data_IF_361575844372
#
_entry.id   IF_361575844372
#
_cell.length_a   1.000
_cell.length_b   1.000
_cell.length_c   1.000
_cell.angle_alpha   90.00
_cell.angle_beta   90.00
_cell.angle_gamma   90.00
#
_symmetry.space_group_name_H-M   'P 1'
#
loop_
_entity.id
_entity.type
_entity.pdbx_description
1 polymer ?
#
# COMPACT_ATOMS: atom_id res chain seq x y z
N UNK A 1 9.43 34.94 -1.70
CA UNK A 1 8.64 34.15 -2.35
C UNK A 1 8.74 32.74 -2.56
N UNK A 2 8.19 32.31 -1.18
CA UNK A 2 8.40 30.38 -1.29
C UNK A 2 7.13 29.88 -0.92
N UNK A 3 6.17 30.03 -0.95
CA UNK A 3 5.07 29.68 -0.74
C UNK A 3 4.25 29.35 -2.16
N UNK A 4 3.69 27.83 -2.43
CA UNK A 4 3.13 27.36 -3.32
C UNK A 4 1.58 27.56 -2.53
N UNK A 5 0.17 28.76 -3.07
CA UNK A 5 -0.59 28.08 -2.86
C UNK A 5 -1.36 27.17 -3.49
N UNK A 6 -1.92 26.51 -2.69
CA UNK A 6 -2.84 25.71 -2.73
C UNK A 6 -4.05 25.85 -2.41
N UNK A 7 -5.28 25.56 -2.56
CA UNK A 7 -6.49 25.81 -2.27
C UNK A 7 -7.27 24.78 -0.80
N UNK A 8 -5.87 24.51 -0.31
CA UNK A 8 -6.06 23.96 1.23
C UNK A 8 -4.93 24.59 2.18
N UNK A 9 -4.21 25.75 1.31
CA UNK A 9 -3.10 26.68 2.00
C UNK A 9 -2.27 27.24 2.10
N UNK A 10 -1.22 27.51 2.32
CA UNK A 10 0.08 27.53 2.31
C UNK A 10 1.22 26.68 2.26
N UNK A 11 1.57 26.10 1.49
CA UNK A 11 3.36 25.22 1.54
C UNK A 11 4.35 25.62 1.74
N UNK A 12 5.05 26.04 2.15
CA UNK A 12 6.46 26.54 2.24
C UNK A 12 7.51 25.41 2.45
N UNK A 13 8.30 25.02 1.85
CA UNK A 13 9.10 23.79 1.83
C UNK A 13 10.23 24.07 2.77
N UNK A 14 10.91 25.49 2.96
CA UNK A 14 12.11 25.81 3.81
C UNK A 14 11.39 25.89 5.32
N UNK A 15 10.35 25.77 5.33
CA UNK A 15 9.69 25.73 6.74
C UNK A 15 9.50 24.24 7.18
N UNK A 16 9.39 23.39 6.42
CA UNK A 16 9.13 22.15 6.88
C UNK A 16 10.29 21.56 6.73
N UNK A 17 11.94 21.68 5.97
CA UNK A 17 13.32 21.56 6.18
C UNK A 17 13.43 21.63 7.63
N UNK A 18 13.15 23.06 7.69
CA UNK A 18 13.56 23.01 9.70
C UNK A 18 12.53 22.83 10.34
N UNK A 19 11.52 22.70 10.31
CA UNK A 19 10.58 21.52 11.08
C UNK A 19 11.30 19.95 11.34
N UNK A 20 11.97 19.93 10.10
CA UNK A 20 12.20 17.96 10.16
C UNK A 20 13.72 17.97 11.36
N UNK A 21 14.67 19.16 10.42
CA UNK A 21 16.06 19.06 11.35
C UNK A 21 15.57 19.12 12.42
N UNK A 22 14.51 20.56 13.35
CA UNK A 22 14.59 20.45 14.88
C UNK A 22 13.83 18.78 15.44
N UNK A 23 12.80 18.16 14.67
CA UNK A 23 12.64 16.77 15.11
C UNK A 23 13.66 15.64 14.78
N UNK A 24 14.37 15.70 14.07
CA UNK A 24 15.83 15.24 14.01
C UNK A 24 16.69 15.33 15.50
N UNK A 25 16.82 16.84 15.65
CA UNK A 25 17.64 16.79 16.98
C UNK A 25 17.27 16.76 18.12
N UNK A 26 15.81 16.99 18.02
CA UNK A 26 15.46 16.38 19.71
C UNK A 26 15.25 14.90 19.31
N UNK A 27 14.78 13.98 18.47
CA UNK A 27 15.04 12.84 18.14
C UNK A 27 16.10 11.85 19.05
N UNK A 28 17.38 12.54 18.37
CA UNK A 28 18.70 12.48 18.41
C UNK A 28 18.77 12.60 19.90
N UNK A 29 18.68 13.73 20.39
CA UNK A 29 19.40 14.28 22.08
C UNK A 29 18.19 12.88 22.90
N UNK A 30 17.16 12.68 22.79
CA UNK A 30 16.39 11.88 23.59
C UNK A 30 17.22 10.19 23.41
N UNK A 31 17.07 9.92 21.93
CA UNK A 31 17.90 8.63 21.63
C UNK A 31 19.47 8.98 22.92
N UNK A 32 20.05 10.22 23.05
CA UNK A 32 21.10 10.25 23.59
C UNK A 32 21.14 9.76 25.32
N UNK A 33 19.54 9.87 25.72
CA UNK A 33 19.59 9.71 26.94
C UNK A 33 19.06 7.87 27.30
N UNK A 34 19.06 7.67 26.72
CA UNK A 34 18.63 6.12 26.61
C UNK A 34 19.62 5.45 27.24
N UNK A 35 19.61 4.03 28.04
CA UNK A 35 20.23 3.57 28.97
C UNK A 35 21.22 2.86 27.81
N UNK A 36 22.59 2.33 28.02
CA UNK A 36 23.28 2.03 27.52
C UNK A 36 24.11 0.62 27.60
N UNK A 37 22.97 0.57 28.53
CA UNK A 37 23.55 -0.86 29.59
C UNK A 37 22.69 -2.09 29.28
N UNK A 38 22.07 -1.85 28.18
CA UNK A 38 20.93 -3.11 27.38
C UNK A 38 22.67 -4.26 26.77
N UNK A 39 21.81 -5.56 26.84
CA UNK A 39 22.74 -6.69 26.55
C UNK A 39 22.70 -6.87 25.11
N UNK A 40 23.05 -6.16 23.99
CA UNK A 40 23.21 -6.93 22.26
C UNK A 40 23.32 -7.93 22.02
N UNK A 41 22.75 -7.76 21.33
CA UNK A 41 22.23 -9.14 20.56
C UNK A 41 21.76 -10.48 21.35
N UNK A 42 20.99 -9.90 22.19
CA UNK A 42 20.25 -10.88 23.09
C UNK A 42 18.87 -10.80 23.51
N UNK A 43 18.10 -11.57 23.91
CA UNK A 43 16.34 -11.89 24.06
C UNK A 43 16.24 -10.24 24.14
N UNK A 44 16.43 -9.19 25.27
CA UNK A 44 16.50 -7.70 25.40
C UNK A 44 16.65 -7.06 24.11
N UNK A 45 16.94 -7.42 23.08
CA UNK A 45 16.87 -7.02 21.25
C UNK A 45 16.03 -7.01 20.94
N UNK A 46 14.84 -8.29 21.39
CA UNK A 46 14.24 -8.59 20.34
C UNK A 46 12.54 -7.85 20.80
N UNK A 47 11.55 -8.01 19.73
CA UNK A 47 10.57 -7.47 20.15
C UNK A 47 9.63 -8.45 21.10
N UNK A 48 8.93 -7.82 22.18
CA UNK A 48 8.22 -8.70 22.84
C UNK A 48 6.82 -8.99 22.53
N UNK A 49 6.88 -10.81 22.11
CA UNK A 49 6.28 -11.37 21.12
C UNK A 49 5.09 -12.07 22.54
N UNK A 50 5.13 -11.39 23.58
CA UNK A 50 4.15 -12.66 24.71
C UNK A 50 4.69 -13.85 24.88
N UNK A 51 6.08 -14.12 24.85
CA UNK A 51 6.45 -15.73 24.96
C UNK A 51 6.67 -16.38 23.83
N UNK A 52 6.32 -15.57 22.34
CA UNK A 52 6.27 -16.25 20.89
C UNK A 52 7.88 -16.13 20.94
N UNK A 53 7.88 -17.23 19.63
CA UNK A 53 9.44 -17.19 19.25
C UNK A 53 9.27 -16.14 18.14
N UNK A 54 10.36 -14.75 17.59
CA UNK A 54 10.17 -13.88 16.39
C UNK A 54 10.21 -14.52 15.40
N UNK A 55 9.12 -14.59 14.28
CA UNK A 55 9.13 -14.90 12.83
C UNK A 55 10.23 -13.69 12.15
N UNK A 56 9.71 -14.41 10.78
CA UNK A 56 10.03 -13.34 9.78
C UNK A 56 9.67 -12.40 9.66
N UNK A 57 10.30 -11.25 9.63
CA UNK A 57 9.37 -9.85 9.65
C UNK A 57 8.08 -9.70 8.33
N UNK A 58 8.20 -10.42 7.23
CA UNK A 58 6.85 -10.59 6.15
C UNK A 58 5.91 -11.32 6.80
N UNK A 59 6.15 -12.38 7.90
CA UNK A 59 5.20 -12.78 8.77
C UNK A 59 4.35 -12.03 9.98
N UNK A 60 5.46 -11.33 10.50
CA UNK A 60 5.14 -10.43 11.81
C UNK A 60 4.41 -9.49 11.39
N UNK A 61 3.95 -8.80 10.11
CA UNK A 61 3.05 -8.06 9.75
C UNK A 61 2.04 -8.03 9.58
N UNK A 62 0.98 -7.31 9.45
CA UNK A 62 -0.53 -7.86 9.07
C UNK A 62 -0.47 -7.42 7.39
N UNK A 63 -0.39 -8.23 6.87
CA UNK A 63 -0.70 -8.39 5.05
C UNK A 63 -1.66 -7.14 4.42
N UNK A 64 -1.69 -6.83 3.85
CA UNK A 64 -2.33 -5.86 2.63
C UNK A 64 -3.39 -6.88 2.36
N UNK A 65 -3.49 -7.96 2.40
CA UNK A 65 -4.21 -9.17 1.72
C UNK A 65 -5.52 -9.86 2.89
N UNK A 66 -4.64 -9.08 4.11
CA UNK A 66 -5.27 -9.39 5.30
C UNK A 66 -6.82 -8.20 5.67
N UNK A 67 -6.48 -7.20 4.81
CA UNK A 67 -7.33 -6.02 5.63
C UNK A 67 -8.49 -5.92 4.25
N UNK A 68 -8.47 -6.50 2.64
CA UNK A 68 -9.09 -6.64 1.99
C UNK A 68 -10.06 -7.39 1.78
N UNK A 69 -9.46 -9.09 2.77
CA UNK A 69 -9.69 -10.08 2.89
C UNK A 69 -11.23 -10.75 2.84
N UNK A 70 -12.04 -9.46 3.59
CA UNK A 70 -13.68 -9.17 3.79
C UNK A 70 -14.38 -9.21 2.10
N UNK A 71 -13.82 -8.30 1.45
CA UNK A 71 -14.14 -7.90 0.35
C UNK A 71 -13.72 -9.21 -0.99
N UNK A 72 -12.37 -8.90 -1.03
CA UNK A 72 -12.41 -10.18 -1.91
C UNK A 72 -12.69 -11.48 -1.72
N UNK A 73 -12.99 -12.15 -0.87
CA UNK A 73 -13.94 -13.34 -0.11
C UNK A 73 -15.14 -13.25 -0.60
N UNK A 74 -15.66 -12.18 -0.66
CA UNK A 74 -17.37 -11.80 -0.41
C UNK A 74 -17.14 -11.86 -2.32
N UNK A 75 -16.22 -11.18 -2.67
CA UNK A 75 -16.36 -10.81 -4.63
C UNK A 75 -15.78 -12.10 -5.41
N UNK A 76 -15.36 -13.27 -4.45
CA UNK A 76 -14.27 -14.36 -4.80
C UNK A 76 -15.31 -15.04 -6.05
N UNK A 77 -16.54 -14.90 -6.64
CA UNK A 77 -17.02 -15.99 -7.74
C UNK A 77 -16.81 -15.03 -8.85
N UNK A 78 -17.01 -13.54 -8.55
CA UNK A 78 -17.22 -12.71 -9.78
C UNK A 78 -15.36 -12.78 -10.17
N UNK A 79 -14.43 -12.81 -9.00
CA UNK A 79 -13.20 -12.35 -9.75
C UNK A 79 -12.47 -13.92 -10.22
N UNK A 80 -13.16 -14.37 -9.68
CA UNK A 80 -13.04 -16.29 -10.94
C UNK A 80 -13.59 -16.41 -11.94
N UNK A 81 -14.45 -15.79 -12.13
CA UNK A 81 -14.74 -16.38 -13.26
C UNK A 81 -14.55 -14.58 -14.41
N UNK A 82 -14.08 -13.52 -13.90
CA UNK A 82 -13.67 -12.41 -14.47
C UNK A 82 -12.22 -13.17 -15.34
N UNK A 83 -11.09 -13.68 -14.14
CA UNK A 83 -10.18 -14.37 -14.20
C UNK A 83 -10.01 -15.36 -15.82
N UNK A 84 -11.20 -16.07 -15.47
CA UNK A 84 -11.34 -16.94 -16.45
C UNK A 84 -11.58 -16.40 -17.62
N UNK A 85 -12.17 -15.08 -18.15
CA UNK A 85 -12.15 -14.56 -19.39
C UNK A 85 -10.50 -14.08 -20.02
N UNK A 86 -9.71 -13.83 -19.08
CA UNK A 86 -8.43 -13.76 -19.27
C UNK A 86 -7.49 -14.94 -19.50
N UNK A 87 -7.48 -15.41 -20.66
CA UNK A 87 -6.80 -16.67 -21.07
C UNK A 87 -5.52 -16.66 -21.54
N UNK A 88 -4.86 -15.39 -21.66
CA UNK A 88 -3.56 -14.96 -22.37
C UNK A 88 -3.35 -15.59 -24.04
N UNK A 89 -4.42 -16.00 -24.49
CA UNK A 89 -4.49 -15.86 -26.01
C UNK A 89 -5.19 -14.66 -26.58
N UNK A 90 -4.40 -14.17 -27.78
CA UNK A 90 -4.43 -12.91 -28.35
C UNK A 90 -5.96 -13.36 -29.79
N UNK A 91 -6.04 -14.28 -29.95
CA UNK A 91 -7.38 -14.66 -30.46
C UNK A 91 -8.75 -14.37 -29.47
N UNK A 92 -8.63 -14.69 -28.68
CA UNK A 92 -9.81 -14.21 -27.58
C UNK A 92 -9.76 -12.91 -27.22
N UNK A 93 -9.14 -11.75 -27.38
CA UNK A 93 -8.71 -10.29 -27.04
C UNK A 93 -9.40 -10.11 -28.39
N UNK A 94 -9.39 -10.37 -29.80
CA UNK A 94 -9.21 -10.14 -30.81
C UNK A 94 -11.21 -10.76 -30.59
N UNK A 95 -11.47 -11.80 -30.67
CA UNK A 95 -12.79 -12.07 -30.52
C UNK A 95 -13.72 -11.14 -29.54
N UNK A 96 -13.25 -11.07 -28.38
CA UNK A 96 -13.98 -9.85 -27.45
C UNK A 96 -14.16 -8.27 -28.25
N UNK A 97 -13.39 -8.36 -28.63
CA UNK A 97 -13.19 -6.34 -29.42
C UNK A 97 -14.16 -6.83 -30.31
N UNK A 98 -14.11 -7.68 -31.44
CA UNK A 98 -15.27 -7.68 -32.88
C UNK A 98 -16.55 -7.91 -32.05
N UNK A 99 -17.11 -8.52 -30.91
CA UNK A 99 -18.35 -8.61 -30.09
C UNK A 99 -18.82 -7.19 -29.57
N UNK A 100 -17.63 -6.36 -28.65
CA UNK A 100 -17.81 -5.26 -28.44
C UNK A 100 -18.31 -4.33 -29.66
N UNK A 101 -17.61 -3.99 -31.13
CA UNK A 101 -17.97 -3.88 -31.37
C UNK A 101 -19.58 -4.05 -32.64
N UNK A 102 -19.49 -5.10 -32.51
CA UNK A 102 -20.85 -5.70 -33.03
C UNK A 102 -22.33 -4.96 -32.54
N UNK A 103 -22.25 -4.87 -30.88
CA UNK A 103 -22.83 -4.16 -29.86
C UNK A 103 -22.74 -3.06 -29.98
N UNK A 104 -21.81 -2.49 -30.43
CA UNK A 104 -22.03 -1.04 -30.60
C UNK A 104 -22.49 -0.37 -31.51
N UNK A 105 -22.49 -0.96 -32.58
CA UNK A 105 -23.00 -0.90 -34.06
C UNK A 105 -24.70 -1.60 -34.10
N UNK A 106 -24.98 -2.39 -33.01
CA UNK A 106 -26.28 -2.54 -32.95
C UNK A 106 -26.72 -1.68 -32.04
N UNK A 107 -26.57 -1.18 -31.02
CA UNK A 107 -27.00 0.04 -30.18
C UNK A 107 -26.76 1.24 -30.73
N UNK A 108 -25.83 2.04 -31.41
CA UNK A 108 -25.98 3.25 -32.17
C UNK A 108 -26.12 3.06 -33.17
N UNK A 109 -26.43 2.26 -34.06
CA UNK A 109 -26.94 1.84 -35.67
C UNK A 109 -28.56 1.83 -35.95
N UNK A 110 -29.07 1.13 -34.69
CA UNK A 110 -30.71 1.03 -34.34
C UNK A 110 -30.96 2.52 -33.97
N UNK A 111 -30.52 3.25 -33.29
CA UNK A 111 -30.82 4.55 -33.04
C UNK A 111 -30.76 5.85 -34.03
#
# INVERSE_FOLDING_TARGET
MFSLESGSGFWNPILWIFIFFIAFLLFYGIRGFGKSAYKKDTDQTKAFLSGNEESSAEEMHVKASNLYWGFTTSMKTVYTELRKMHTGNASDYVLWFVIILAFLFLIIGVM
#
